data_IF_462996298820
#
_entry.id   IF_462996298820
#
_cell.length_a   1.000
_cell.length_b   1.000
_cell.length_c   1.000
_cell.angle_alpha   90.00
_cell.angle_beta   90.00
_cell.angle_gamma   90.00
#
_symmetry.space_group_name_H-M   'P 1'
#
loop_
_entity.id
_entity.type
_entity.pdbx_description
1 polymer ?
#
# COMPACT_ATOMS: atom_id res chain seq x y z
N UNK A 1 -5.35 24.16 -10.16
CA UNK A 1 -4.34 23.24 -10.78
C UNK A 1 -3.83 22.62 -9.88
N UNK A 2 -3.80 21.22 -9.32
CA UNK A 2 -3.99 20.11 -7.94
C UNK A 2 -2.49 19.51 -9.25
N UNK A 3 -0.78 19.49 -8.92
CA UNK A 3 -0.21 19.34 -9.69
C UNK A 3 0.04 17.62 -8.60
N UNK A 4 0.57 16.71 -9.13
CA UNK A 4 1.15 15.19 -8.50
C UNK A 4 2.58 15.41 -8.66
N UNK A 5 3.10 15.46 -7.40
CA UNK A 5 4.34 15.69 -7.16
C UNK A 5 5.11 14.39 -7.51
N UNK A 6 6.35 14.37 -8.68
CA UNK A 6 7.02 12.65 -9.44
C UNK A 6 7.70 12.86 -7.60
N UNK A 7 7.54 11.63 -7.24
CA UNK A 7 8.40 10.51 -6.48
C UNK A 7 9.70 10.20 -7.14
N UNK A 8 10.70 11.05 -6.36
CA UNK A 8 11.96 10.96 -6.61
C UNK A 8 12.96 11.39 -5.45
N UNK A 9 14.17 10.59 -5.22
CA UNK A 9 15.36 10.66 -4.50
C UNK A 9 14.46 9.52 -2.92
N UNK A 10 13.69 8.73 -3.23
CA UNK A 10 13.00 7.82 -2.21
C UNK A 10 13.83 6.27 -1.99
N UNK A 11 14.48 6.20 -0.93
CA UNK A 11 14.98 4.97 -0.51
C UNK A 11 13.69 3.86 0.02
N UNK A 12 13.66 2.41 -0.24
CA UNK A 12 13.02 2.10 -0.24
C UNK A 12 13.76 0.54 0.35
N UNK A 13 14.43 0.47 1.38
CA UNK A 13 15.18 -0.77 1.83
C UNK A 13 14.61 -1.53 2.94
N UNK A 14 15.72 -2.81 2.98
CA UNK A 14 15.05 -3.44 4.05
C UNK A 14 13.58 -4.34 4.77
N UNK A 15 12.77 -4.20 3.28
CA UNK A 15 11.54 -4.58 3.68
C UNK A 15 11.52 -5.99 3.46
N UNK A 16 10.15 -6.61 4.03
CA UNK A 16 10.25 -7.82 3.87
C UNK A 16 8.65 -8.01 3.08
N UNK A 17 8.28 -8.35 2.35
CA UNK A 17 6.83 -8.31 1.71
C UNK A 17 6.32 -9.37 1.04
N UNK A 18 5.08 -10.08 1.36
CA UNK A 18 5.16 -11.61 2.02
C UNK A 18 3.53 -11.26 0.93
N UNK A 19 3.52 -12.47 -0.03
CA UNK A 19 2.34 -12.94 -0.79
C UNK A 19 0.89 -11.68 -0.84
N UNK A 20 1.83 -10.91 -1.42
CA UNK A 20 0.55 -9.45 -2.10
C UNK A 20 0.09 -10.00 -3.58
N UNK A 21 -1.27 -9.47 -3.36
CA UNK A 21 -2.44 -10.02 -4.16
C UNK A 21 -1.77 -9.20 -5.45
N UNK A 22 -1.44 -8.45 -5.63
CA UNK A 22 -0.46 -7.58 -7.21
C UNK A 22 1.05 -7.88 -6.85
N UNK A 23 1.49 -7.32 -7.40
CA UNK A 23 3.19 -6.87 -7.68
C UNK A 23 3.61 -6.72 -6.57
N UNK A 24 4.80 -7.20 -6.00
CA UNK A 24 5.56 -7.22 -4.20
C UNK A 24 5.99 -5.41 -4.60
N UNK A 25 7.09 -4.81 -5.65
CA UNK A 25 7.13 -3.68 -5.98
C UNK A 25 6.45 -3.43 -7.77
N UNK A 26 5.86 -2.38 -7.27
CA UNK A 26 5.41 -1.52 -8.46
C UNK A 26 5.73 -0.12 -9.03
N UNK A 27 6.35 -0.20 -10.05
CA UNK A 27 7.24 1.09 -10.00
C UNK A 27 6.57 1.65 -11.43
N UNK A 28 5.56 2.74 -10.97
CA UNK A 28 4.66 3.61 -12.08
C UNK A 28 3.54 2.66 -12.81
N UNK A 29 2.79 1.90 -11.56
CA UNK A 29 1.88 0.84 -11.68
C UNK A 29 0.36 1.54 -12.64
N UNK A 30 -0.19 2.72 -12.25
CA UNK A 30 -1.11 3.65 -13.05
C UNK A 30 -0.97 4.21 -13.63
N UNK A 31 0.80 4.47 -14.28
CA UNK A 31 0.98 5.49 -15.43
C UNK A 31 0.60 5.71 -16.78
N UNK A 32 -0.32 5.99 -16.93
CA UNK A 32 -1.38 6.96 -17.95
C UNK A 32 -2.43 6.09 -18.06
N UNK A 33 -2.73 5.30 -17.06
CA UNK A 33 -3.72 4.60 -16.98
C UNK A 33 -5.39 5.30 -17.23
N UNK A 34 -4.91 6.39 -16.19
CA UNK A 34 -6.57 7.08 -15.42
C UNK A 34 -5.89 8.22 -15.59
N UNK A 35 -5.27 9.17 -16.51
CA UNK A 35 -5.44 10.65 -16.07
C UNK A 35 -5.87 11.26 -17.56
N UNK A 36 -5.90 12.64 -17.33
CA UNK A 36 -6.34 13.54 -18.52
C UNK A 36 -4.67 13.54 -19.13
N UNK A 37 -5.19 13.62 -20.86
CA UNK A 37 -3.96 13.45 -21.82
C UNK A 37 -3.57 14.51 -22.04
N UNK A 38 -4.08 15.71 -21.35
CA UNK A 38 -3.13 16.89 -21.18
C UNK A 38 -2.10 16.99 -20.19
N UNK A 39 -1.98 15.97 -19.07
CA UNK A 39 -1.23 15.70 -17.85
C UNK A 39 0.02 15.38 -18.14
N UNK A 40 0.78 16.19 -18.12
CA UNK A 40 2.47 15.71 -17.61
C UNK A 40 2.80 14.62 -16.88
N UNK A 41 2.21 13.40 -16.68
CA UNK A 41 2.89 12.64 -15.52
C UNK A 41 4.05 11.61 -16.22
N UNK A 42 4.68 11.90 -14.79
CA UNK A 42 6.26 11.34 -14.97
C UNK A 42 6.92 10.45 -13.73
N UNK A 43 7.12 9.16 -14.55
CA UNK A 43 7.57 7.76 -13.96
C UNK A 43 8.46 8.29 -12.60
N UNK A 44 8.52 7.67 -11.26
CA UNK A 44 9.14 7.78 -9.93
C UNK A 44 10.66 7.88 -10.91
N UNK A 45 11.86 8.44 -10.10
CA UNK A 45 13.30 8.58 -10.76
C UNK A 45 14.00 8.63 -9.34
N UNK A 46 15.42 8.06 -9.55
CA UNK A 46 16.31 8.66 -9.00
C UNK A 46 15.69 8.16 -7.23
N UNK A 47 15.13 7.03 -7.50
CA UNK A 47 14.69 6.44 -6.03
C UNK A 47 15.90 4.96 -5.90
N UNK A 48 15.90 4.78 -5.13
CA UNK A 48 16.68 3.54 -4.36
C UNK A 48 15.97 2.22 -3.84
N UNK A 49 16.39 1.12 -4.53
CA UNK A 49 15.34 0.16 -3.46
C UNK A 49 16.63 -0.88 -3.37
N UNK A 50 16.85 -1.30 -1.79
CA UNK A 50 18.20 -2.00 -2.03
C UNK A 50 17.53 -2.82 -0.34
N UNK A 51 18.20 -4.56 -0.49
CA UNK A 51 18.25 -5.20 0.18
C UNK A 51 16.79 -5.54 0.80
N UNK A 52 15.35 -5.22 -0.23
CA UNK A 52 14.14 -5.75 0.26
C UNK A 52 14.29 -7.55 -0.10
N UNK A 53 13.47 -7.99 0.24
CA UNK A 53 13.43 -9.65 0.12
C UNK A 53 11.55 -9.56 0.09
N UNK A 54 11.38 -9.71 -1.39
CA UNK A 54 9.85 -10.47 -2.24
C UNK A 54 9.87 -11.53 -2.17
N UNK A 55 8.66 -12.08 -1.31
CA UNK A 55 8.32 -13.14 -0.99
C UNK A 55 7.47 -13.90 -1.80
N UNK A 56 6.93 -14.58 -2.80
CA UNK A 56 5.83 -15.35 -3.24
C UNK A 56 5.38 -16.52 -3.02
N UNK A 57 4.67 -16.74 -2.06
CA UNK A 57 4.79 -18.57 -1.81
C UNK A 57 3.91 -18.88 -3.22
N UNK A 58 2.86 -18.30 -3.70
CA UNK A 58 2.20 -19.00 -4.69
C UNK A 58 2.25 -18.53 -6.06
N UNK A 59 3.59 -18.30 -5.80
CA UNK A 59 4.57 -18.07 -7.27
C UNK A 59 4.01 -16.12 -7.65
N UNK A 60 4.09 -16.06 -8.99
CA UNK A 60 3.78 -14.60 -9.78
C UNK A 60 4.82 -13.63 -9.92
N UNK A 61 4.41 -12.43 -10.22
CA UNK A 61 5.59 -11.03 -10.31
C UNK A 61 5.58 -10.67 -8.58
N UNK A 62 7.31 -10.31 -9.04
CA UNK A 62 7.61 -9.46 -7.82
C UNK A 62 7.67 -7.97 -8.13
N UNK A 63 8.29 -7.92 -9.21
CA UNK A 63 8.63 -6.52 -9.46
C UNK A 63 8.32 -6.24 -11.09
N UNK A 64 7.29 -5.26 -11.00
CA UNK A 64 6.86 -4.51 -12.37
C UNK A 64 7.03 -3.18 -12.22
N UNK A 65 7.72 -3.01 -13.65
CA UNK A 65 7.79 -0.92 -14.05
C UNK A 65 7.28 -0.78 -15.01
N UNK A 66 6.88 0.30 -15.05
CA UNK A 66 6.35 1.09 -16.44
C UNK A 66 7.45 0.81 -17.41
N UNK A 67 6.37 1.10 -18.34
CA UNK A 67 7.12 1.87 -19.22
C UNK A 67 7.09 3.07 -20.14
N UNK A 68 8.19 3.86 -20.10
CA UNK A 68 7.78 5.47 -20.38
C UNK A 68 7.11 5.89 -21.43
N UNK A 69 6.70 6.97 -21.54
CA UNK A 69 5.58 7.10 -22.57
C UNK A 69 6.67 7.90 -23.82
N UNK A 70 6.92 7.16 -24.98
CA UNK A 70 7.86 7.76 -25.98
C UNK A 70 7.80 9.14 -26.19
N UNK A 71 6.29 9.38 -26.50
CA UNK A 71 6.05 11.09 -26.68
C UNK A 71 6.00 11.74 -25.77
N UNK A 72 7.01 11.75 -24.22
CA UNK A 72 7.49 12.70 -23.66
C UNK A 72 9.12 13.15 -24.32
N UNK A 73 9.25 14.34 -24.62
CA UNK A 73 10.11 14.71 -24.46
C UNK A 73 11.29 14.35 -23.29
N UNK A 74 12.85 13.84 -24.03
CA UNK A 74 13.22 13.41 -23.24
C UNK A 74 14.36 14.16 -22.35
N UNK A 75 14.61 15.25 -22.68
CA UNK A 75 15.13 16.69 -21.57
C UNK A 75 14.01 17.26 -20.89
N UNK A 76 12.24 16.89 -20.92
CA UNK A 76 11.79 16.66 -19.68
C UNK A 76 11.74 15.67 -18.88
N UNK A 77 12.30 14.72 -19.53
CA UNK A 77 12.06 13.59 -18.89
C UNK A 77 13.53 13.14 -18.56
N UNK A 78 14.56 14.05 -18.28
CA UNK A 78 15.73 14.01 -17.75
C UNK A 78 15.52 13.54 -16.26
N UNK A 79 15.66 11.93 -15.99
CA UNK A 79 15.51 10.41 -14.75
C UNK A 79 16.76 10.05 -15.35
N UNK A 80 17.19 10.67 -13.87
CA UNK A 80 18.30 9.71 -13.19
C UNK A 80 17.48 8.34 -12.85
N UNK A 81 18.32 7.43 -13.66
CA UNK A 81 17.37 5.77 -13.28
C UNK A 81 17.24 5.76 -12.47
N UNK A 82 16.46 4.64 -11.37
CA UNK A 82 16.39 3.99 -10.14
C UNK A 82 17.15 3.13 -9.70
N UNK A 83 17.60 2.95 -9.10
CA UNK A 83 18.92 2.00 -8.78
C UNK A 83 18.14 0.94 -7.78
N UNK A 84 18.51 -0.81 -8.24
CA UNK A 84 18.22 -1.92 -7.50
C UNK A 84 19.17 -2.41 -7.01
N UNK A 85 19.57 -2.82 -5.88
CA UNK A 85 20.75 -3.55 -5.25
C UNK A 85 20.67 -4.35 -4.48
N UNK A 86 20.96 -6.09 -4.42
CA UNK A 86 20.93 -6.71 -3.58
C UNK A 86 19.50 -7.16 -2.90
N UNK A 87 18.14 -7.17 -3.93
CA UNK A 87 16.83 -7.47 -3.76
C UNK A 87 16.92 -8.79 -4.28
N UNK A 88 16.12 -10.10 -3.23
CA UNK A 88 15.81 -10.98 -3.10
C UNK A 88 14.22 -11.09 -3.31
N UNK A 89 14.17 -12.29 -4.58
CA UNK A 89 13.14 -12.46 -5.01
C UNK A 89 12.31 -14.16 -4.56
N UNK A 90 12.00 -14.40 -3.87
CA UNK A 90 11.77 -15.99 -2.93
C UNK A 90 10.40 -16.32 -3.73
N UNK A 91 10.57 -17.23 -4.77
CA UNK A 91 9.24 -18.03 -5.61
C UNK A 91 8.89 -17.14 -6.78
N UNK A 92 8.82 -15.84 -6.49
CA UNK A 92 8.80 -14.88 -7.89
C UNK A 92 9.27 -15.29 -8.84
N UNK A 93 8.52 -14.45 -9.63
CA UNK A 93 9.16 -14.60 -11.29
C UNK A 93 10.69 -13.53 -11.34
N UNK A 94 11.66 -14.08 -12.09
CA UNK A 94 12.43 -12.64 -12.43
C UNK A 94 12.17 -11.11 -12.71
N UNK A 95 12.76 -10.19 -12.09
CA UNK A 95 12.59 -8.73 -12.26
C UNK A 95 12.57 -8.38 -14.14
N UNK A 96 11.99 -7.03 -14.11
CA UNK A 96 12.68 -7.11 -15.81
C UNK A 96 13.59 -6.06 -15.91
N UNK A 97 13.84 -5.95 -16.82
CA UNK A 97 15.02 -4.54 -17.11
C UNK A 97 14.65 -3.34 -17.10
N UNK A 98 15.05 -2.34 -16.03
CA UNK A 98 16.58 -2.77 -15.55
C UNK A 98 16.50 -3.08 -14.02
N UNK A 99 15.53 -3.27 -13.36
CA UNK A 99 15.76 -3.80 -12.11
C UNK A 99 16.50 -5.20 -11.95
N UNK A 100 16.70 -5.81 -13.09
CA UNK A 100 16.96 -7.28 -13.08
C UNK A 100 18.62 -7.52 -12.64
N UNK A 101 19.20 -6.24 -12.79
CA UNK A 101 20.38 -6.33 -12.55
C UNK A 101 20.71 -5.79 -10.61
N UNK A 102 19.75 -6.02 -9.98
CA UNK A 102 19.90 -5.31 -8.94
C UNK A 102 18.88 -6.48 -7.98
N UNK A 103 18.39 -7.55 -8.78
CA UNK A 103 17.46 -8.43 -7.94
C UNK A 103 17.60 -10.08 -8.35
N UNK A 104 17.87 -10.57 -7.49
CA UNK A 104 18.49 -12.00 -7.42
C UNK A 104 16.96 -12.72 -7.40
N UNK A 105 16.60 -13.30 -8.20
CA UNK A 105 15.53 -14.32 -7.95
C UNK A 105 15.87 -15.81 -7.54
N UNK A 106 15.12 -16.47 -6.77
CA UNK A 106 16.38 -17.54 -5.82
C UNK A 106 14.17 -18.34 -5.54
N UNK A 107 14.85 -19.58 -5.82
CA UNK A 107 13.72 -20.78 -5.08
C UNK A 107 12.82 -20.55 -4.08
N UNK A 108 12.05 -20.87 -3.10
CA UNK A 108 11.27 -20.63 -2.09
C UNK A 108 12.34 -21.77 -1.34
N UNK A 109 12.59 -21.62 -0.57
CA UNK A 109 13.76 -22.41 0.42
C UNK A 109 12.32 -23.19 1.26
N UNK A 110 12.94 -24.44 1.20
CA UNK A 110 12.43 -25.72 2.02
C UNK A 110 11.66 -25.31 3.27
N UNK A 111 12.22 -25.11 4.00
CA UNK A 111 11.91 -24.72 5.04
C UNK A 111 11.44 -23.11 5.96
N UNK A 112 10.43 -22.68 4.14
CA UNK A 112 9.94 -21.51 4.70
C UNK A 112 8.89 -21.48 4.94
N UNK A 113 8.00 -20.53 6.23
CA UNK A 113 6.67 -20.80 6.61
C UNK A 113 6.90 -19.31 7.12
N UNK A 114 5.02 -18.50 6.26
CA UNK A 114 4.78 -16.78 7.03
C UNK A 114 4.67 -17.01 8.43
N UNK A 115 4.47 -17.82 9.20
CA UNK A 115 5.04 -17.96 10.47
C UNK A 115 6.10 -17.51 10.83
N UNK A 116 7.05 -18.46 10.26
CA UNK A 116 8.34 -17.95 10.54
C UNK A 116 9.28 -16.75 10.41
N UNK A 117 8.81 -16.44 9.95
CA UNK A 117 9.05 -14.83 8.64
C UNK A 117 8.15 -13.73 9.96
N UNK A 118 7.19 -14.09 10.21
CA UNK A 118 6.73 -12.76 11.25
C UNK A 118 6.85 -13.24 12.55
N UNK A 119 7.35 -14.55 13.09
CA UNK A 119 7.63 -14.70 14.06
C UNK A 119 8.30 -13.66 15.46
N UNK A 120 9.10 -12.59 14.32
CA UNK A 120 9.83 -11.33 15.23
C UNK A 120 8.65 -9.76 15.01
N UNK A 121 7.82 -10.07 14.53
CA UNK A 121 6.94 -9.35 14.06
C UNK A 121 5.21 -9.51 15.11
N UNK A 122 4.58 -8.55 15.66
CA UNK A 122 3.46 -8.10 16.29
C UNK A 122 3.25 -7.26 15.68
N UNK A 123 1.87 -7.68 15.12
CA UNK A 123 0.73 -6.54 14.72
C UNK A 123 -0.40 -6.62 15.98
N UNK A 124 -0.27 -5.03 16.24
CA UNK A 124 -0.87 -4.26 17.43
C UNK A 124 -1.77 -4.44 16.79
N UNK A 125 -2.87 -5.31 17.72
CA UNK A 125 -4.39 -5.44 18.04
C UNK A 125 -4.58 -4.30 18.49
N UNK A 126 -6.59 -4.21 18.31
CA UNK A 126 -7.35 -3.26 18.81
C UNK A 126 -7.19 -2.94 20.10
N UNK A 127 -7.21 -4.12 20.81
CA UNK A 127 -7.04 -3.76 22.65
C UNK A 127 -5.57 -3.60 23.23
N UNK A 128 -4.55 -3.47 22.23
CA UNK A 128 -3.41 -3.29 22.99
C UNK A 128 -2.70 -1.99 22.58
N UNK A 129 -4.02 -1.24 22.11
CA UNK A 129 -3.69 0.48 21.61
C UNK A 129 -4.89 1.25 22.19
N UNK A 130 -4.92 2.60 22.04
CA UNK A 130 -5.92 3.74 22.82
C UNK A 130 -5.64 3.41 24.38
N UNK A 131 -6.61 4.27 24.94
CA UNK A 131 -6.65 4.51 26.29
C UNK A 131 -7.53 3.10 26.74
N UNK A 132 -7.14 3.00 27.99
CA UNK A 132 -7.74 1.90 28.92
C UNK A 132 -9.58 2.19 29.03
N UNK A 133 -10.21 3.54 29.00
CA UNK A 133 -11.71 3.32 29.36
C UNK A 133 -11.97 2.93 27.80
N UNK A 134 -11.15 3.30 26.64
CA UNK A 134 -11.77 2.98 25.13
C UNK A 134 -12.14 1.75 25.66
N UNK A 135 -10.79 0.71 25.50
CA UNK A 135 -10.87 -0.76 25.99
C UNK A 135 -11.70 -1.16 26.38
N UNK A 136 -12.26 -0.75 27.89
CA UNK A 136 -13.38 -1.15 28.84
C UNK A 136 -14.84 -1.18 28.12
N UNK A 137 -14.75 0.49 27.64
CA UNK A 137 -16.46 0.75 26.93
C UNK A 137 -16.53 -0.41 25.89
N UNK A 138 -15.63 -1.02 25.19
CA UNK A 138 -15.48 -1.67 23.66
C UNK A 138 -15.79 -3.40 24.50
N UNK A 139 -15.15 -3.26 25.14
CA UNK A 139 -15.29 -4.69 25.83
C UNK A 139 -16.96 -5.32 26.48
N UNK A 140 -17.27 -4.15 27.16
CA UNK A 140 -18.63 -3.95 27.35
C UNK A 140 -19.34 -3.55 26.19
N UNK A 141 -19.27 -3.67 25.00
CA UNK A 141 -20.07 -3.76 23.83
C UNK A 141 -20.99 -2.05 23.62
N UNK A 142 -20.62 -1.18 24.53
CA UNK A 142 -20.67 0.54 24.79
C UNK A 142 -20.20 0.96 23.89
N UNK A 143 -19.53 0.95 23.07
CA UNK A 143 -18.67 1.68 22.10
C UNK A 143 -19.16 2.48 21.05
N UNK A 144 -19.76 2.78 21.10
CA UNK A 144 -21.40 3.05 20.00
C UNK A 144 -19.92 4.07 18.76
N UNK A 145 -19.23 5.00 19.13
CA UNK A 145 -18.45 5.92 18.23
C UNK A 145 -17.95 5.06 17.30
N UNK A 146 -17.65 3.91 16.84
CA UNK A 146 -17.06 3.11 15.92
C UNK A 146 -18.06 2.38 15.14
N UNK A 147 -19.13 2.31 14.85
CA UNK A 147 -20.14 2.28 14.26
C UNK A 147 -20.47 3.16 13.89
N UNK A 148 -20.06 3.77 12.46
CA UNK A 148 -20.12 4.25 11.75
C UNK A 148 -21.58 4.69 11.25
N UNK A 149 -22.64 4.55 11.54
CA UNK A 149 -23.95 4.51 11.38
C UNK A 149 -24.93 5.13 12.55
N UNK A 150 -24.05 5.34 13.31
CA UNK A 150 -24.03 6.22 15.18
C UNK A 150 -24.45 7.78 14.88
N UNK A 151 -23.61 8.17 13.87
CA UNK A 151 -23.44 9.90 13.48
C UNK A 151 -24.59 10.16 13.16
N UNK A 152 -26.08 9.49 13.78
CA UNK A 152 -27.32 9.93 13.96
C UNK A 152 -27.05 10.83 15.18
N UNK A 153 -26.69 12.27 15.44
CA UNK A 153 -27.32 12.99 16.03
C UNK A 153 -28.26 13.17 16.11
N UNK A 154 -29.11 13.09 17.50
CA UNK A 154 -30.21 13.20 17.31
C UNK A 154 -30.68 14.33 16.84
N UNK A 155 -31.72 14.63 15.94
CA UNK A 155 -32.34 16.33 15.94
C UNK A 155 -32.63 16.76 17.36
N UNK A 156 -32.34 17.53 18.52
CA UNK A 156 -32.91 17.89 19.23
C UNK A 156 -33.78 18.48 18.51
N UNK A 157 -35.10 18.25 19.11
CA UNK A 157 -36.58 18.75 19.07
C UNK A 157 -37.52 17.34 19.02
N UNK A 158 -37.61 17.89 20.81
CA UNK A 158 -39.39 17.28 20.90
C UNK A 158 -40.39 17.80 19.89
N UNK A 159 -40.91 16.90 19.18
CA UNK A 159 -42.48 17.70 19.11
C UNK A 159 -43.50 16.39 19.99
N UNK A 160 -43.85 16.92 21.06
CA UNK A 160 -45.04 16.83 21.73
C UNK A 160 -46.31 16.40 21.06
N UNK A 161 -46.19 14.95 20.76
CA UNK A 161 -48.01 14.14 20.55
C UNK A 161 -48.92 14.99 20.92
N UNK A 162 -49.84 16.04 20.07
CA UNK A 162 -51.01 16.18 20.28
C UNK A 162 -51.95 15.08 20.65
N UNK A 163 -52.78 14.70 21.14
CA UNK A 163 -53.54 14.05 22.03
C UNK A 163 -54.81 14.47 21.05
N UNK A 164 -55.74 13.75 20.24
CA UNK A 164 -56.44 13.58 19.59
C UNK A 164 -57.95 13.83 20.19
N UNK A 165 -58.67 14.98 20.34
CA UNK A 165 -60.46 14.56 21.45
C UNK A 165 -61.21 13.40 20.54
N UNK A 166 -61.60 13.02 21.60
CA UNK A 166 -63.04 11.96 20.94
C UNK A 166 -64.10 12.51 20.76
N UNK A 167 -64.73 11.87 19.61
CA UNK A 167 -66.06 12.77 19.78
C UNK A 167 -67.40 12.45 20.46
#
# INVERSE_FOLDING_TARGET
>A
MSAYLRSSKVTISANVIIGSKGPDLEVGSDYKKHWPEEQLVLLPSDCEFSGNRFIRPAGGTSVELATPDPKIPATISQQTPNRYRENILWGGKPAPAPAEAGCKAMPMPANWSEAKELSGFHPLTRAEVGPSWGNAHRLAGKFEVENGLSCSRQPEGGSKKKKSKAK
#
